data_IF_756585805072
#
_entry.id   IF_756585805072
#
_cell.length_a   1.000
_cell.length_b   1.000
_cell.length_c   1.000
_cell.angle_alpha   90.00
_cell.angle_beta   90.00
_cell.angle_gamma   90.00
#
_symmetry.space_group_name_H-M   'P 1'
#
loop_
_entity.id
_entity.type
_entity.pdbx_description
1 polymer ?
#
# COMPACT_ATOMS: atom_id res chain seq x y z
N UNK A 1 -4.55 12.81 -4.39
CA UNK A 1 -4.20 11.92 -5.59
C UNK A 1 -2.91 12.05 -6.17
N UNK A 2 -1.91 12.84 -7.17
CA UNK A 2 -1.16 12.55 -7.70
C UNK A 2 -0.11 11.85 -6.12
N UNK A 3 0.39 12.50 -5.48
CA UNK A 3 0.91 12.30 -4.70
C UNK A 3 0.72 10.58 -3.90
N UNK A 4 -0.36 10.42 -4.09
CA UNK A 4 -1.05 8.89 -3.14
C UNK A 4 -0.55 7.81 -4.12
N UNK A 5 -0.91 8.13 -5.04
CA UNK A 5 -0.40 7.30 -6.63
C UNK A 5 1.26 6.85 -6.58
N UNK A 6 1.41 7.90 -6.31
CA UNK A 6 3.64 7.88 -6.75
C UNK A 6 3.99 7.12 -5.20
N UNK A 7 3.32 7.34 -4.35
CA UNK A 7 3.49 6.26 -2.93
C UNK A 7 3.02 5.05 -2.78
N UNK A 8 2.12 4.84 -3.60
CA UNK A 8 1.70 3.72 -3.54
C UNK A 8 2.22 2.35 -5.19
N UNK A 9 3.20 3.44 -5.53
CA UNK A 9 4.04 2.84 -6.76
C UNK A 9 5.33 2.61 -6.37
N UNK A 10 5.91 3.07 -5.17
CA UNK A 10 7.51 2.10 -4.66
C UNK A 10 6.75 0.65 -3.68
N UNK A 11 5.46 0.70 -3.83
CA UNK A 11 4.97 -1.03 -3.76
C UNK A 11 5.57 -2.14 -5.15
N UNK A 12 6.45 -3.00 -5.36
CA UNK A 12 7.03 -3.63 -6.13
C UNK A 12 5.67 -4.09 -6.35
N UNK A 13 4.87 -4.14 -7.40
CA UNK A 13 3.75 -4.76 -8.45
C UNK A 13 2.84 -3.94 -8.25
N UNK A 14 2.61 -2.58 -7.92
CA UNK A 14 1.63 -1.67 -8.12
C UNK A 14 2.36 -0.55 -9.39
N UNK A 15 1.55 -0.57 -10.43
CA UNK A 15 1.91 0.24 -11.51
C UNK A 15 1.28 1.34 -11.01
N UNK A 16 1.10 2.65 -12.34
CA UNK A 16 0.33 3.49 -12.21
C UNK A 16 -0.98 2.98 -12.69
N UNK A 17 -1.59 2.04 -13.43
CA UNK A 17 -2.82 1.87 -13.64
C UNK A 17 -3.59 1.30 -12.26
N UNK A 18 -3.16 0.20 -11.11
CA UNK A 18 -3.12 -0.47 -10.08
C UNK A 18 -3.19 0.97 -8.76
N UNK A 19 -2.71 1.85 -8.98
CA UNK A 19 -2.18 3.16 -7.92
C UNK A 19 -3.84 3.47 -7.72
N UNK A 20 -3.87 4.19 -9.46
CA UNK A 20 -5.27 4.70 -9.78
C UNK A 20 -6.41 3.67 -9.13
N UNK A 21 -6.28 2.45 -9.27
CA UNK A 21 -7.65 1.83 -8.75
C UNK A 21 -7.56 1.65 -7.48
N UNK A 22 -6.54 1.17 -6.85
CA UNK A 22 -6.29 1.38 -4.99
C UNK A 22 -7.16 2.76 -4.30
N UNK A 23 -6.65 4.39 -5.18
CA UNK A 23 -7.00 5.07 -4.62
C UNK A 23 -8.39 5.21 -4.94
N UNK A 24 -8.99 4.71 -6.18
CA UNK A 24 -10.52 4.98 -6.53
C UNK A 24 -11.33 3.44 -5.50
N UNK A 25 -10.99 2.51 -4.94
CA UNK A 25 -11.01 2.01 -4.01
C UNK A 25 -11.01 1.99 -2.55
N UNK A 26 -11.11 3.57 -2.29
CA UNK A 26 -10.54 4.12 -0.82
C UNK A 26 -9.00 3.77 -0.26
N UNK A 27 -7.95 2.92 -1.07
CA UNK A 27 -6.63 2.57 -0.36
C UNK A 27 -5.70 3.53 -0.57
N UNK A 28 -5.51 4.93 -0.23
CA UNK A 28 -4.77 5.96 -0.71
C UNK A 28 -3.43 6.04 0.03
N UNK A 29 -3.25 5.25 0.48
CA UNK A 29 -1.84 5.01 1.29
C UNK A 29 -1.29 4.18 1.69
N UNK A 30 0.01 3.94 1.94
CA UNK A 30 0.69 2.72 2.03
C UNK A 30 0.01 2.37 3.32
N UNK A 31 -0.04 2.60 4.16
CA UNK A 31 -0.76 2.56 5.66
C UNK A 31 -2.32 1.85 5.67
N UNK A 32 -3.37 2.15 4.80
CA UNK A 32 -4.66 1.93 4.23
C UNK A 32 -4.12 0.47 3.12
N UNK A 33 -3.31 0.27 2.88
CA UNK A 33 -3.67 -0.67 2.43
C UNK A 33 -2.55 -2.39 2.91
N UNK A 34 -1.51 -1.76 3.92
CA UNK A 34 -1.00 -3.00 5.24
C UNK A 34 -2.16 -2.86 5.79
N UNK A 35 -2.87 -2.58 6.15
CA UNK A 35 -4.25 -2.62 6.80
C UNK A 35 -5.37 -3.40 6.09
N UNK A 36 -5.58 -3.73 4.79
CA UNK A 36 -6.54 -3.96 4.10
C UNK A 36 -5.96 -5.55 4.55
N UNK A 37 -7.02 -6.28 3.93
CA UNK A 37 -7.33 -7.16 3.94
C UNK A 37 -6.88 -8.21 2.80
N UNK A 38 -5.74 -9.07 2.15
CA UNK A 38 -5.95 -10.01 0.79
C UNK A 38 -6.86 -10.13 0.48
N UNK A 39 -8.32 -10.24 0.47
CA UNK A 39 -9.25 -10.31 -0.07
C UNK A 39 -9.69 -9.11 -0.44
N UNK A 40 -9.68 -7.86 0.33
CA UNK A 40 -10.30 -6.81 -0.11
C UNK A 40 -9.38 -6.10 -1.29
N UNK A 41 -8.09 -6.87 -1.88
CA UNK A 41 -7.24 -6.45 -2.65
C UNK A 41 -7.50 -7.09 -3.71
N UNK A 42 -7.34 -8.05 -3.53
CA UNK A 42 -7.77 -9.38 -4.52
C UNK A 42 -8.85 -8.92 -5.45
N UNK A 43 -10.14 -8.29 -4.98
CA UNK A 43 -11.22 -7.68 -5.79
C UNK A 43 -10.58 -6.48 -6.46
N UNK A 44 -9.80 -6.21 -6.93
CA UNK A 44 -8.91 -4.57 -7.61
C UNK A 44 -8.65 -5.48 -8.99
N UNK A 45 -9.35 -4.83 -9.66
CA UNK A 45 -9.70 -5.32 -11.58
C UNK A 45 -7.50 -5.52 -11.59
N UNK A 46 -7.45 -6.61 -12.17
CA UNK A 46 -5.74 -6.35 -12.64
C UNK A 46 -5.11 -6.74 -11.53
N UNK A 47 -5.62 -7.15 -10.32
CA UNK A 47 -4.54 -7.21 -9.37
C UNK A 47 -4.23 -8.61 -9.54
N UNK A 48 -2.76 -9.35 -9.29
CA UNK A 48 -2.60 -10.50 -8.88
C UNK A 48 -2.70 -11.11 -7.62
N UNK A 49 -3.76 -12.16 -6.98
CA UNK A 49 -3.89 -12.49 -5.96
C UNK A 49 -2.51 -13.02 -5.42
N UNK A 50 -1.28 -13.65 -6.08
CA UNK A 50 -0.34 -14.57 -5.96
C UNK A 50 0.61 -13.20 -5.10
N UNK A 51 0.80 -12.10 -5.88
CA UNK A 51 1.38 -10.93 -5.07
C UNK A 51 0.67 -9.84 -3.98
N UNK A 52 -0.27 -10.26 -4.06
CA UNK A 52 -1.32 -8.97 -2.98
C UNK A 52 -0.67 -9.83 -1.68
N UNK A 53 0.00 -10.81 -1.17
CA UNK A 53 0.67 -11.40 0.22
C UNK A 53 1.62 -10.48 -0.22
N UNK A 54 2.83 -10.42 -0.90
CA UNK A 54 3.87 -9.28 -0.41
C UNK A 54 3.49 -7.71 -0.65
N UNK A 55 2.24 -7.75 -1.67
CA UNK A 55 2.62 -5.98 -1.40
C UNK A 55 1.99 -5.60 0.17
N UNK A 56 1.03 -6.28 0.17
CA UNK A 56 0.44 -6.07 1.58
C UNK A 56 1.80 -6.22 3.03
N UNK A 57 2.77 -7.14 2.81
CA UNK A 57 3.62 -7.45 3.94
C UNK A 57 4.91 -5.95 3.36
N UNK A 58 5.05 -5.74 2.17
CA UNK A 58 5.96 -4.68 1.70
C UNK A 58 5.37 -3.04 2.35
N UNK A 59 3.93 -3.14 2.50
CA UNK A 59 3.13 -1.86 2.93
C UNK A 59 3.07 -2.04 4.45
N UNK A 60 3.23 -3.40 5.14
CA UNK A 60 3.42 -3.24 6.60
C UNK A 60 4.69 -2.95 6.78
N UNK A 61 5.69 -3.72 6.14
CA UNK A 61 6.80 -3.08 6.95
C UNK A 61 7.55 -1.78 6.73
N UNK A 62 7.10 -1.02 5.64
CA UNK A 62 7.38 0.62 5.26
C UNK A 62 6.35 1.48 6.05
N UNK A 63 5.47 1.08 6.58
CA UNK A 63 4.42 1.48 7.83
C UNK A 63 4.88 1.70 9.18
N UNK A 64 5.04 0.14 9.18
CA UNK A 64 6.07 -0.20 10.72
C UNK A 64 7.39 0.58 11.09
N UNK A 65 8.09 0.60 10.16
CA UNK A 65 9.42 1.39 9.78
C UNK A 65 8.74 2.93 10.20
N UNK A 66 7.88 3.64 9.77
CA UNK A 66 7.61 5.02 9.45
C UNK A 66 6.89 5.07 11.15
N UNK A 67 6.30 4.03 12.07
CA UNK A 67 5.85 4.29 13.41
C UNK A 67 7.37 4.05 14.30
N UNK A 68 7.86 3.35 14.00
CA UNK A 68 9.30 3.32 14.87
C UNK A 68 10.07 4.56 14.83
N UNK A 69 9.95 5.25 13.11
CA UNK A 69 10.83 6.72 13.11
C UNK A 69 10.31 7.55 13.66
N UNK A 70 9.10 7.82 13.77
CA UNK A 70 7.99 8.89 14.43
C UNK A 70 8.47 8.85 15.85
N UNK A 71 8.37 7.35 16.77
CA UNK A 71 8.60 7.31 18.00
C UNK A 71 10.15 7.79 18.87
N UNK A 72 11.17 7.89 17.87
CA UNK A 72 12.86 8.10 18.02
C UNK A 72 12.84 9.71 17.77
N UNK A 73 12.18 10.60 17.95
CA UNK A 73 12.80 11.66 18.57
C UNK A 73 12.08 12.63 19.36
N UNK A 74 12.39 12.45 20.73
CA UNK A 74 11.56 13.49 21.46
C UNK A 74 12.86 13.25 23.03
N UNK A 75 14.12 13.77 22.50
CA UNK A 75 15.20 13.73 23.89
C UNK A 75 15.33 15.22 23.62
#
# INVERSE_FOLDING_TARGET
>A
MRNQMKELQELKGIGKVLSRRLVESSYDTIAKVAAAEKKGLERIEGMNPQKVLSIVTQARKMTGDTEKSRHTWSR
#
